data_IF_625326988327
#
_entry.id   IF_625326988327
#
_cell.length_a   1.000
_cell.length_b   1.000
_cell.length_c   1.000
_cell.angle_alpha   90.00
_cell.angle_beta   90.00
_cell.angle_gamma   90.00
#
_symmetry.space_group_name_H-M   'P 1'
#
loop_
_entity.id
_entity.type
_entity.pdbx_description
1 polymer ?
#
# COMPACT_ATOMS: atom_id res chain seq x y z
N UNK A 1 -45.12 -31.93 -16.25
CA UNK A 1 -43.68 -32.00 -16.81
C UNK A 1 -43.33 -31.61 -15.80
N UNK A 2 -42.55 -32.53 -14.83
CA UNK A 2 -42.40 -32.84 -13.64
C UNK A 2 -40.73 -31.56 -13.35
N UNK A 3 -40.48 -30.67 -13.06
CA UNK A 3 -39.55 -29.72 -13.45
C UNK A 3 -38.24 -30.25 -12.87
N UNK A 4 -37.11 -30.50 -13.45
CA UNK A 4 -35.72 -30.76 -13.29
C UNK A 4 -34.89 -29.74 -12.71
N UNK A 5 -35.81 -29.01 -11.75
CA UNK A 5 -35.05 -27.50 -10.81
C UNK A 5 -34.32 -28.08 -9.13
N UNK A 6 -34.79 -29.25 -8.94
CA UNK A 6 -33.98 -29.46 -7.45
C UNK A 6 -32.20 -29.42 -7.71
N UNK A 7 -32.13 -30.47 -9.16
CA UNK A 7 -31.02 -30.11 -8.87
C UNK A 7 -30.16 -29.26 -9.69
N UNK A 8 -30.48 -28.18 -10.12
CA UNK A 8 -30.11 -27.12 -10.59
C UNK A 8 -30.29 -25.93 -9.10
N UNK A 9 -30.45 -26.14 -8.06
CA UNK A 9 -30.87 -25.50 -7.24
C UNK A 9 -29.99 -25.64 -6.39
N UNK A 10 -29.47 -26.86 -6.25
CA UNK A 10 -28.52 -27.12 -5.08
C UNK A 10 -27.16 -27.07 -5.90
N UNK A 11 -26.84 -27.36 -7.00
CA UNK A 11 -25.98 -26.73 -7.83
C UNK A 11 -25.43 -25.57 -7.76
N UNK A 12 -26.52 -24.94 -7.74
CA UNK A 12 -26.54 -23.25 -8.01
C UNK A 12 -25.98 -22.61 -6.18
N UNK A 13 -26.37 -23.37 -5.29
CA UNK A 13 -26.21 -23.33 -3.69
C UNK A 13 -24.47 -23.19 -3.81
N UNK A 14 -24.35 -24.64 -4.41
CA UNK A 14 -22.61 -25.12 -4.65
C UNK A 14 -21.73 -23.85 -4.62
N UNK A 15 -22.09 -23.55 -6.02
CA UNK A 15 -21.46 -22.79 -6.76
C UNK A 15 -21.48 -21.47 -6.14
N UNK A 16 -22.67 -20.83 -5.45
CA UNK A 16 -22.49 -19.51 -4.76
C UNK A 16 -21.92 -19.46 -3.72
N UNK A 17 -21.66 -20.59 -2.61
CA UNK A 17 -20.99 -20.44 -1.80
C UNK A 17 -19.29 -21.05 -1.76
N UNK A 18 -18.99 -21.40 -3.10
CA UNK A 18 -17.44 -21.46 -3.55
C UNK A 18 -17.00 -20.42 -3.95
N UNK A 19 -18.06 -19.66 -4.44
CA UNK A 19 -17.36 -18.12 -4.96
C UNK A 19 -17.51 -16.99 -3.67
N UNK A 20 -18.16 -17.63 -2.95
CA UNK A 20 -17.99 -16.80 -2.06
C UNK A 20 -16.54 -17.11 -0.53
N UNK A 21 -16.44 -18.58 -0.25
CA UNK A 21 -15.71 -19.16 -0.21
C UNK A 21 -13.64 -18.53 -0.36
N UNK A 22 -13.91 -18.03 -2.08
CA UNK A 22 -12.84 -17.86 -3.06
C UNK A 22 -12.56 -16.47 -2.00
N UNK A 23 -13.29 -15.47 -2.53
CA UNK A 23 -13.41 -14.18 -1.88
C UNK A 23 -13.05 -13.72 -0.76
N UNK A 24 -12.90 -14.46 0.17
CA UNK A 24 -13.02 -14.44 1.56
C UNK A 24 -11.36 -15.10 2.28
N UNK A 25 -11.13 -16.18 0.98
CA UNK A 25 -9.92 -16.77 1.31
C UNK A 25 -8.52 -15.53 0.92
N UNK A 26 -8.60 -14.93 -0.69
CA UNK A 26 -8.01 -13.96 -0.85
C UNK A 26 -8.52 -12.79 -0.04
N UNK A 27 -9.35 -12.13 0.70
CA UNK A 27 -9.29 -11.19 1.85
C UNK A 27 -8.46 -11.49 2.68
N UNK A 28 -8.63 -12.78 3.58
CA UNK A 28 -7.58 -13.25 4.44
C UNK A 28 -6.21 -13.62 4.27
N UNK A 29 -6.37 -13.70 2.68
CA UNK A 29 -4.43 -14.35 2.34
C UNK A 29 -4.20 -13.05 2.16
N UNK A 30 -4.93 -11.54 1.80
CA UNK A 30 -4.17 -10.49 1.66
C UNK A 30 -4.16 -9.93 2.95
N UNK A 31 -4.48 -10.13 4.25
CA UNK A 31 -4.17 -9.43 5.10
C UNK A 31 -3.32 -9.98 5.98
N UNK A 32 -3.44 -11.35 5.82
CA UNK A 32 -2.03 -11.97 6.67
C UNK A 32 -0.68 -12.22 6.05
N UNK A 33 -0.66 -12.01 4.68
CA UNK A 33 0.27 -12.19 3.44
C UNK A 33 0.66 -10.38 3.65
N UNK A 34 0.59 -9.36 3.52
CA UNK A 34 0.43 -8.01 3.29
C UNK A 34 0.11 -6.76 4.13
N UNK A 35 -1.32 -7.01 4.92
CA UNK A 35 -1.98 -6.01 5.63
C UNK A 35 -0.69 -5.63 6.70
N UNK A 36 -0.06 -6.73 7.11
CA UNK A 36 0.58 -5.94 8.60
C UNK A 36 2.28 -6.54 8.54
N UNK A 37 3.00 -5.62 8.44
CA UNK A 37 4.32 -6.03 8.34
C UNK A 37 4.76 -5.45 9.83
N UNK A 38 3.89 -4.84 11.31
CA UNK A 38 4.59 -4.25 12.10
C UNK A 38 5.02 -3.12 11.80
N UNK A 39 5.94 -2.35 12.35
CA UNK A 39 5.98 -1.01 12.49
C UNK A 39 7.36 -1.03 11.75
N UNK A 40 7.37 -0.34 10.66
CA UNK A 40 9.17 -0.15 10.01
C UNK A 40 9.96 -0.30 10.81
N UNK A 41 11.27 -0.95 10.57
CA UNK A 41 12.24 0.01 11.71
C UNK A 41 13.45 1.33 11.43
N UNK A 42 12.30 2.14 10.32
CA UNK A 42 12.81 3.49 10.24
C UNK A 42 13.10 3.95 11.67
N UNK A 43 13.77 4.98 11.95
CA UNK A 43 13.83 5.78 13.08
C UNK A 43 13.23 6.74 12.86
N UNK A 44 12.07 6.67 13.24
CA UNK A 44 11.13 8.42 13.62
C UNK A 44 11.95 9.55 14.12
N UNK A 45 13.17 9.46 14.76
CA UNK A 45 13.55 10.31 15.71
C UNK A 45 14.24 11.62 14.49
N UNK A 46 13.85 12.76 14.77
CA UNK A 46 15.07 13.72 14.68
C UNK A 46 16.26 13.60 13.52
N UNK A 47 16.14 13.74 12.21
CA UNK A 47 17.82 13.14 11.38
C UNK A 47 18.71 14.00 11.89
N UNK A 48 19.45 13.89 12.19
CA UNK A 48 21.08 14.35 12.71
C UNK A 48 20.85 15.39 11.70
N UNK A 49 21.24 16.31 12.19
CA UNK A 49 21.85 17.56 10.49
C UNK A 49 23.47 16.95 10.51
N UNK A 50 23.22 16.23 9.97
CA UNK A 50 24.56 15.26 9.22
C UNK A 50 24.85 15.98 7.71
N UNK A 51 25.85 16.60 6.95
CA UNK A 51 26.09 16.75 6.05
C UNK A 51 26.03 15.92 5.01
N UNK A 52 25.12 16.09 3.93
CA UNK A 52 24.89 14.82 2.99
C UNK A 52 26.06 13.87 2.52
N UNK A 53 25.96 12.74 2.64
CA UNK A 53 27.16 11.91 2.07
C UNK A 53 27.80 11.96 0.41
N UNK A 54 26.51 12.31 -0.01
CA UNK A 54 25.83 12.18 -1.55
C UNK A 54 27.27 13.32 -1.78
N UNK A 55 27.83 12.96 -2.87
CA UNK A 55 28.90 14.06 -3.48
C UNK A 55 27.80 15.20 -4.43
N UNK A 56 26.74 15.21 -4.65
CA UNK A 56 25.86 15.69 -4.60
C UNK A 56 25.07 16.68 -3.84
N UNK A 57 24.92 16.36 -2.67
CA UNK A 57 24.47 16.63 -1.38
C UNK A 57 25.53 17.97 -0.51
N UNK A 58 26.50 18.31 -1.42
CA UNK A 58 27.37 19.63 -1.09
C UNK A 58 26.71 20.90 -1.79
N UNK A 59 25.51 21.62 -1.47
CA UNK A 59 25.03 22.63 -2.08
C UNK A 59 25.39 24.26 -1.98
N UNK A 60 25.86 24.78 -2.78
CA UNK A 60 26.73 25.52 -2.97
C UNK A 60 25.51 26.57 -1.83
N UNK A 61 25.93 27.82 -0.72
CA UNK A 61 25.21 27.99 0.02
C UNK A 61 24.76 29.28 -0.85
N UNK A 62 23.29 29.50 -1.16
CA UNK A 62 22.38 29.95 -2.06
C UNK A 62 22.50 31.51 -0.89
N UNK A 63 22.57 32.59 -1.84
CA UNK A 63 22.67 34.24 -1.35
C UNK A 63 21.31 34.07 -0.84
N UNK A 64 20.32 33.22 -1.08
CA UNK A 64 18.85 33.21 -0.39
C UNK A 64 18.05 31.75 0.06
N UNK A 65 17.32 32.12 0.72
CA UNK A 65 17.09 30.54 1.17
C UNK A 65 15.79 30.06 0.28
N UNK A 66 15.97 29.24 -0.42
CA UNK A 66 15.21 27.92 -1.47
C UNK A 66 13.32 27.62 -1.46
N UNK A 67 12.94 28.34 -0.39
CA UNK A 67 11.68 28.64 -0.23
C UNK A 67 11.19 30.60 -0.84
N UNK A 68 11.69 30.96 -0.91
CA UNK A 68 11.48 32.40 -2.03
C UNK A 68 11.21 32.43 -2.96
N UNK A 69 10.02 32.61 -3.87
CA UNK A 69 9.59 32.63 -5.19
C UNK A 69 10.24 33.80 -5.93
N UNK A 70 10.80 33.62 -6.65
CA UNK A 70 11.41 35.12 -7.62
C UNK A 70 13.25 35.44 -7.34
N UNK A 71 12.92 36.50 -7.59
CA UNK A 71 14.98 37.06 -7.75
C UNK A 71 15.95 36.68 -7.07
N UNK A 72 15.37 36.07 -5.81
CA UNK A 72 16.44 35.33 -4.15
C UNK A 72 15.42 33.94 -4.38
N UNK A 73 15.24 32.44 -5.35
CA UNK A 73 14.89 31.44 -5.25
C UNK A 73 13.79 31.19 -5.88
N UNK A 74 14.10 30.56 -7.23
CA UNK A 74 13.68 30.19 -8.21
C UNK A 74 13.85 28.75 -7.98
#
# INVERSE_FOLDING_TARGET
MEQHYETSEFRSWVIITLILAFILTKGVFAFVMVGDRGQPDWAYRAVRDVPGESPYAVYEKLPNPQHVRGSEGE
#
